data_IF_599661802744
#
_entry.id   IF_599661802744
#
_cell.length_a   1.000
_cell.length_b   1.000
_cell.length_c   1.000
_cell.angle_alpha   90.00
_cell.angle_beta   90.00
_cell.angle_gamma   90.00
#
_symmetry.space_group_name_H-M   'P 1'
#
loop_
_entity.id
_entity.type
_entity.pdbx_description
1 polymer ?
#
# COMPACT_ATOMS: atom_id res chain seq x y z
N UNK A 1 -14.59 6.92 9.10
CA UNK A 1 -14.64 7.27 7.64
C UNK A 1 -13.80 6.81 6.67
N UNK A 2 -14.13 6.74 5.49
CA UNK A 2 -13.31 5.61 4.25
C UNK A 2 -12.55 7.39 3.54
N UNK A 3 -11.11 7.30 3.13
CA UNK A 3 -11.01 8.39 2.50
C UNK A 3 -9.79 7.81 1.27
N UNK A 4 -9.86 8.47 0.10
CA UNK A 4 -8.74 8.09 -0.71
C UNK A 4 -7.61 9.25 -0.64
N UNK A 5 -5.94 8.56 -0.94
CA UNK A 5 -4.97 9.36 -0.80
C UNK A 5 -4.04 8.75 -1.71
N UNK A 6 -3.13 9.89 -2.07
CA UNK A 6 -1.68 8.74 -3.22
C UNK A 6 -0.58 8.66 -2.41
N UNK A 7 -0.40 7.45 -2.07
CA UNK A 7 1.15 7.14 -1.31
C UNK A 7 2.74 6.71 -2.47
N UNK A 8 2.95 6.97 -2.48
CA UNK A 8 4.26 6.68 -3.16
C UNK A 8 4.94 5.42 -3.05
N UNK A 9 5.26 4.65 -4.25
CA UNK A 9 6.07 3.45 -4.25
C UNK A 9 7.40 3.72 -3.91
N UNK A 10 8.02 3.19 -2.61
CA UNK A 10 9.41 3.36 -2.13
C UNK A 10 9.73 2.25 -2.15
N UNK A 11 9.64 0.90 -2.57
CA UNK A 11 10.59 -0.51 -2.61
C UNK A 11 9.64 -1.47 -3.46
N UNK A 12 9.71 -2.04 -4.26
CA UNK A 12 9.25 -3.73 -5.24
C UNK A 12 10.19 -4.32 -4.95
N UNK A 13 10.28 -5.41 -4.06
CA UNK A 13 10.99 -6.68 -3.46
C UNK A 13 10.14 -7.93 -4.10
N UNK A 14 11.06 -9.10 -4.50
CA UNK A 14 10.43 -10.06 -5.04
C UNK A 14 10.70 -11.24 -3.96
N UNK A 15 9.64 -11.53 -3.25
CA UNK A 15 9.26 -12.75 -1.98
C UNK A 15 9.50 -13.83 -2.82
N UNK A 16 8.78 -14.22 -4.00
CA UNK A 16 8.27 -15.53 -4.42
C UNK A 16 8.47 -15.80 -5.98
N UNK A 17 8.27 -17.10 -6.73
CA UNK A 17 8.31 -16.79 -8.23
C UNK A 17 7.19 -16.27 -8.49
N UNK A 18 5.70 -16.44 -7.42
CA UNK A 18 4.54 -15.66 -7.44
C UNK A 18 3.98 -14.68 -6.90
N UNK A 19 4.66 -13.85 -5.74
CA UNK A 19 4.26 -13.34 -4.99
C UNK A 19 5.89 -12.12 -4.76
N UNK A 20 5.16 -10.86 -4.61
CA UNK A 20 6.00 -9.52 -5.24
C UNK A 20 5.27 -8.15 -3.97
N UNK A 21 6.58 -8.28 -2.80
CA UNK A 21 6.12 -6.94 -1.29
C UNK A 21 6.25 -5.61 -2.37
N UNK A 22 5.16 -4.79 -2.41
CA UNK A 22 5.12 -3.43 -2.64
C UNK A 22 5.71 -2.84 -1.16
N UNK A 23 6.28 -2.08 -0.94
CA UNK A 23 6.78 -1.23 0.45
C UNK A 23 6.35 0.58 -0.26
N UNK A 24 4.88 0.99 0.40
CA UNK A 24 3.69 2.46 0.20
C UNK A 24 4.29 3.27 1.37
N UNK A 25 5.08 4.67 1.24
CA UNK A 25 4.74 5.67 1.78
C UNK A 25 3.84 6.88 1.63
N UNK A 26 2.97 7.05 2.49
CA UNK A 26 2.41 7.91 2.84
C UNK A 26 1.78 8.79 4.08
N UNK A 27 1.88 9.98 4.25
CA UNK A 27 2.06 10.35 5.61
C UNK A 27 0.42 10.45 6.89
N UNK A 28 -0.42 9.96 5.45
CA UNK A 28 -2.14 9.92 6.00
C UNK A 28 -2.17 8.35 6.84
N UNK A 29 -1.16 7.82 6.37
CA UNK A 29 -1.49 6.60 6.91
C UNK A 29 -0.82 6.84 8.16
N UNK A 30 0.35 7.55 8.67
CA UNK A 30 0.07 7.75 10.63
C UNK A 30 -1.01 7.71 11.03
N UNK A 31 -2.03 8.04 10.19
CA UNK A 31 -3.17 8.54 11.31
C UNK A 31 -4.46 7.82 11.00
N UNK A 32 -4.10 6.75 10.21
CA UNK A 32 -4.83 5.36 9.31
C UNK A 32 -5.24 4.70 10.91
N UNK A 33 -6.91 4.19 11.06
CA UNK A 33 -6.87 3.28 11.97
C UNK A 33 -7.12 1.72 11.07
N UNK A 34 -7.16 2.03 9.41
CA UNK A 34 -6.99 1.00 8.80
C UNK A 34 -6.44 1.10 7.41
N UNK A 35 -5.70 0.74 6.71
CA UNK A 35 -5.77 0.43 4.95
C UNK A 35 -6.53 -0.30 4.90
N UNK A 36 -7.06 0.23 3.55
CA UNK A 36 -8.34 -0.76 3.02
C UNK A 36 -8.23 -1.28 1.38
N UNK A 37 -7.62 -0.63 0.90
CA UNK A 37 -6.75 -1.18 -0.49
C UNK A 37 -5.69 -0.02 -1.32
N UNK A 38 -5.01 -0.66 -2.03
CA UNK A 38 -4.04 0.40 -2.64
C UNK A 38 -4.53 0.15 -4.21
N UNK A 39 -4.67 -0.04 -4.84
CA UNK A 39 -5.36 -0.13 -6.30
C UNK A 39 -4.12 -0.61 -7.11
N UNK A 40 -3.31 -1.64 -6.06
CA UNK A 40 -2.37 -2.27 -6.93
C UNK A 40 -2.90 -3.62 -7.46
N UNK A 41 -2.22 -3.85 -8.58
CA UNK A 41 -2.80 -5.13 -9.25
C UNK A 41 -2.01 -6.40 -8.51
N UNK A 42 -3.47 -7.75 -8.36
CA UNK A 42 -3.56 -8.47 -7.39
C UNK A 42 -3.06 -8.40 -6.03
N UNK A 43 -3.36 -7.42 -5.39
CA UNK A 43 -3.27 -6.87 -4.08
C UNK A 43 -4.07 -8.17 -3.36
N UNK A 44 -3.27 -8.63 -2.18
CA UNK A 44 -3.68 -10.10 -1.32
C UNK A 44 -4.08 -9.42 -0.26
N UNK A 45 -2.68 -8.63 0.46
CA UNK A 45 -2.54 -7.83 1.73
C UNK A 45 -2.22 -7.05 2.13
N UNK A 46 -2.07 -6.72 3.10
CA UNK A 46 -1.81 -5.41 3.12
C UNK A 46 -1.53 -5.11 5.43
N UNK A 47 0.03 -4.41 5.17
CA UNK A 47 0.18 -4.17 6.55
C UNK A 47 0.84 -2.66 6.83
N UNK A 48 0.33 -2.07 7.81
CA UNK A 48 0.61 -0.83 7.92
C UNK A 48 1.46 -0.25 9.22
N UNK A 49 2.45 0.16 9.16
CA UNK A 49 3.67 0.84 10.08
C UNK A 49 3.72 1.85 9.59
N UNK A 50 3.19 3.11 10.70
CA UNK A 50 3.64 4.62 10.72
C UNK A 50 2.85 5.25 9.55
N UNK A 51 3.97 5.59 8.76
CA UNK A 51 3.84 6.32 7.15
C UNK A 51 4.17 5.46 6.08
N UNK A 52 4.35 4.01 6.15
CA UNK A 52 4.29 3.03 5.44
C UNK A 52 3.36 1.81 5.65
N UNK A 53 3.15 1.37 4.42
CA UNK A 53 2.17 0.28 4.13
C UNK A 53 3.19 -0.56 3.32
N UNK A 54 3.47 -2.16 3.69
CA UNK A 54 3.67 -2.99 2.83
C UNK A 54 2.40 -3.74 2.64
N UNK A 55 2.54 -4.26 0.85
CA UNK A 55 1.49 -4.41 0.23
C UNK A 55 2.16 -6.00 -0.25
N UNK A 56 1.48 -7.36 -0.42
CA UNK A 56 1.92 -8.50 -0.57
C UNK A 56 1.06 -8.29 -1.94
N UNK A 57 0.92 -8.43 -3.34
CA UNK A 57 0.94 -8.66 -4.60
C UNK A 57 0.91 -10.32 -5.11
N UNK A 58 -0.24 -10.80 -5.42
CA UNK A 58 -0.15 -12.19 -6.01
C UNK A 58 0.15 -11.48 -7.74
N UNK A 59 1.39 -12.30 -8.54
CA UNK A 59 1.68 -11.91 -9.52
C UNK A 59 2.37 -10.71 -9.88
N UNK A 60 2.79 -10.25 -10.83
CA UNK A 60 3.53 -8.65 -11.25
C UNK A 60 2.32 -7.47 -10.93
N UNK A 61 2.64 -6.61 -9.69
CA UNK A 61 1.60 -5.46 -9.28
C UNK A 61 1.67 -4.43 -10.28
N UNK A 62 2.35 -4.21 -11.53
CA UNK A 62 2.67 -3.62 -12.77
C UNK A 62 3.19 -1.71 -11.63
N UNK A 63 3.67 -2.54 -10.60
CA UNK A 63 4.28 -1.02 -9.62
C UNK A 63 6.20 -1.02 -10.08
N UNK A 64 6.11 0.52 -10.01
CA UNK A 64 7.79 0.60 -10.11
C UNK A 64 8.20 1.61 -8.94
N UNK A 65 9.06 1.88 -8.43
CA UNK A 65 9.62 2.81 -7.19
C UNK A 65 9.74 4.24 -8.01
N UNK A 66 8.74 4.73 -6.95
CA UNK A 66 8.51 6.60 -7.47
C UNK A 66 6.97 6.63 -7.90
N UNK A 67 6.08 5.18 -8.36
CA UNK A 67 5.08 5.24 -9.03
C UNK A 67 3.90 5.99 -7.93
N UNK A 68 3.42 6.91 -8.02
CA UNK A 68 2.09 7.08 -7.07
C UNK A 68 0.90 5.97 -7.30
N UNK A 69 0.44 5.42 -6.15
CA UNK A 69 -0.67 4.33 -6.71
C UNK A 69 -1.64 4.98 -5.56
N UNK A 70 -3.33 4.87 -5.50
CA UNK A 70 -4.20 5.48 -4.94
C UNK A 70 -4.34 4.26 -3.90
N UNK A 71 -4.54 4.79 -2.60
CA UNK A 71 -4.57 3.89 -1.04
C UNK A 71 -6.21 4.09 -0.76
N UNK A 72 -7.16 3.45 0.00
CA UNK A 72 -8.09 3.48 0.47
C UNK A 72 -7.95 3.36 2.37
N UNK A 73 -8.03 4.49 2.60
CA UNK A 73 -7.66 4.35 4.05
C UNK A 73 -8.98 4.61 5.10
N UNK A 74 -9.16 4.02 6.11
CA UNK A 74 -9.78 4.74 7.07
C UNK A 74 -9.32 5.44 7.98
N UNK A 75 -9.67 6.55 8.61
CA UNK A 75 -9.08 7.29 9.69
C UNK A 75 -9.08 6.96 10.89
N UNK A 76 -8.70 7.07 12.62
CA UNK A 76 -9.05 7.31 13.26
C UNK A 76 -9.89 8.16 13.68
N UNK A 77 -11.30 7.42 14.22
CA UNK A 77 -12.25 8.72 14.64
C UNK A 77 -11.50 9.45 16.01
N UNK A 78 -11.19 10.47 15.74
CA UNK A 78 -10.58 11.60 17.38
C UNK A 78 -11.49 11.59 18.37
#
# INVERSE_FOLDING_TARGET
>A
MKHAFLATVIDVEKESSDSVLVRLECDELRNSSKLLSTGLNGERSHTVRGSRAEVICERNPKATIGDTVPIIIELADE
#
